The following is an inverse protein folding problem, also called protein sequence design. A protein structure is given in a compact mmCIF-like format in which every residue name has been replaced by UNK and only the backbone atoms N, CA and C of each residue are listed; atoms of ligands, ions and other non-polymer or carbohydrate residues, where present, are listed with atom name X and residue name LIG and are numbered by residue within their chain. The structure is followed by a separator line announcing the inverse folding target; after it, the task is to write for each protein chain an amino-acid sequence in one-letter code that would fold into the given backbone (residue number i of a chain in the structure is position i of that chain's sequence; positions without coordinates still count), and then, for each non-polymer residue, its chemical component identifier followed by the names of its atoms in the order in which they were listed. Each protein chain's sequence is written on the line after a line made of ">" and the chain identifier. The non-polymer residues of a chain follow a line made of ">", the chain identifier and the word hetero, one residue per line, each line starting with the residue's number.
data_IF_196961098498
#
_entry.id   IF_196961098498
#
_cell.length_a   1.000
_cell.length_b   1.000
_cell.length_c   1.000
_cell.angle_alpha   90.00
_cell.angle_beta   90.00
_cell.angle_gamma   90.00
#
_symmetry.space_group_name_H-M   'P 1'
#
loop_
_entity.id
_entity.type
_entity.pdbx_description
1 polymer ?
#
# COMPACT_ATOMS: atom_id res chain seq x y z
N UNK A 1 10.30 9.58 -28.24
CA UNK A 1 9.57 8.79 -27.11
C UNK A 1 10.03 9.04 -25.62
N UNK A 2 9.45 10.04 -25.26
CA UNK A 2 9.61 11.01 -24.24
C UNK A 2 8.97 10.39 -23.13
N UNK A 3 10.46 9.61 -22.08
CA UNK A 3 10.01 9.21 -20.70
C UNK A 3 9.41 10.71 -19.72
N UNK A 4 8.61 10.69 -19.34
CA UNK A 4 8.07 11.99 -18.46
C UNK A 4 8.67 11.55 -17.30
N UNK A 5 9.29 12.54 -17.21
CA UNK A 5 10.49 12.29 -15.99
C UNK A 5 9.40 12.62 -14.72
N UNK A 6 9.70 11.79 -13.56
CA UNK A 6 8.89 12.13 -12.34
C UNK A 6 9.17 13.09 -11.99
N UNK A 7 8.28 14.11 -11.68
CA UNK A 7 8.57 15.80 -11.44
C UNK A 7 8.17 16.05 -9.89
N UNK A 8 7.61 15.17 -9.29
CA UNK A 8 7.05 14.63 -7.78
C UNK A 8 7.50 13.52 -7.27
N UNK A 9 7.80 13.45 -6.01
CA UNK A 9 7.58 11.98 -5.07
C UNK A 9 6.96 11.48 -4.99
N UNK A 10 5.71 11.64 -5.46
CA UNK A 10 4.41 10.44 -5.91
C UNK A 10 4.39 10.04 -6.94
N UNK A 11 5.14 10.64 -7.81
CA UNK A 11 5.39 9.74 -9.48
C UNK A 11 6.66 8.93 -9.21
N UNK A 12 7.54 8.82 -8.55
CA UNK A 12 8.51 8.37 -8.13
C UNK A 12 7.69 7.14 -7.65
N UNK A 13 7.33 7.37 -5.98
CA UNK A 13 6.20 5.83 -5.43
C UNK A 13 6.12 5.25 -6.44
N UNK A 14 5.09 5.59 -7.47
CA UNK A 14 4.36 4.79 -8.53
C UNK A 14 5.24 4.24 -9.35
N UNK A 15 5.90 4.73 -9.85
CA UNK A 15 7.23 4.10 -10.57
C UNK A 15 8.06 2.79 -9.75
N UNK A 16 8.31 3.39 -8.94
CA UNK A 16 8.74 2.15 -7.88
C UNK A 16 8.10 0.81 -7.64
N UNK A 17 6.86 1.36 -7.16
CA UNK A 17 5.61 0.58 -6.92
C UNK A 17 5.29 -0.76 -8.08
N UNK A 18 5.12 -0.07 -9.46
CA UNK A 18 5.07 -0.68 -10.52
C UNK A 18 6.08 -1.56 -11.12
N UNK A 19 8.05 -1.08 -10.48
CA UNK A 19 8.34 -2.33 -10.74
C UNK A 19 8.70 -3.13 -9.95
N UNK A 20 8.16 -3.04 -8.41
CA UNK A 20 8.17 -3.87 -7.16
C UNK A 20 7.33 -4.94 -7.84
N UNK A 21 6.05 -4.61 -8.10
CA UNK A 21 4.62 -5.12 -8.49
C UNK A 21 4.90 -6.30 -9.49
N UNK A 22 5.81 -5.74 -10.80
CA UNK A 22 6.41 -6.60 -11.66
C UNK A 22 7.28 -7.79 -11.69
N UNK A 23 8.17 -7.22 -10.44
CA UNK A 23 9.36 -8.13 -9.77
C UNK A 23 8.46 -9.16 -9.37
N UNK A 24 8.03 -9.53 -8.41
CA UNK A 24 6.65 -9.82 -7.59
C UNK A 24 6.05 -10.95 -8.13
N UNK A 25 5.29 -10.74 -9.24
CA UNK A 25 4.83 -11.43 -10.43
C UNK A 25 5.90 -12.17 -11.24
N UNK A 26 6.66 -11.57 -11.61
CA UNK A 26 7.73 -12.20 -12.16
C UNK A 26 8.86 -13.68 -11.59
N UNK A 27 8.68 -13.38 -10.38
CA UNK A 27 9.22 -14.43 -9.28
C UNK A 27 8.63 -15.47 -8.53
N UNK A 28 6.61 -14.66 -9.19
CA UNK A 28 6.06 -15.74 -8.73
C UNK A 28 5.45 -15.81 -7.13
N UNK A 29 6.08 -14.83 -6.39
CA UNK A 29 6.16 -14.85 -4.81
C UNK A 29 4.60 -14.58 -4.80
N UNK A 30 4.07 -14.53 -3.30
CA UNK A 30 2.57 -13.96 -3.16
C UNK A 30 3.23 -13.04 -1.74
N UNK A 31 2.64 -11.58 -2.28
CA UNK A 31 3.09 -10.45 -1.81
C UNK A 31 2.40 -10.82 -0.05
N UNK A 32 1.43 -11.83 0.17
CA UNK A 32 0.54 -11.44 1.39
C UNK A 32 1.19 -12.68 2.53
N UNK A 33 1.83 -13.76 1.85
CA UNK A 33 2.37 -14.88 2.53
C UNK A 33 3.93 -14.41 2.56
N UNK A 34 4.64 -13.69 1.57
CA UNK A 34 6.23 -13.75 1.49
C UNK A 34 6.50 -12.15 1.83
N UNK A 35 6.39 -11.36 2.69
CA UNK A 35 6.46 -9.97 2.85
C UNK A 35 8.23 -9.81 2.97
N UNK A 36 8.99 -11.08 3.73
CA UNK A 36 10.53 -10.89 3.72
C UNK A 36 10.79 -11.05 2.54
N UNK A 37 10.50 -11.34 1.29
CA UNK A 37 10.63 -11.33 -0.25
C UNK A 37 10.22 -10.43 -0.77
N UNK A 38 9.29 -9.64 -0.77
CA UNK A 38 8.43 -8.45 -1.23
C UNK A 38 9.56 -7.43 -0.63
N UNK A 39 10.31 -7.28 0.83
CA UNK A 39 10.88 -6.60 1.52
C UNK A 39 11.97 -6.40 0.18
N UNK A 40 13.24 -7.73 0.36
CA UNK A 40 14.05 -7.85 -0.38
C UNK A 40 13.95 -7.24 -1.92
N UNK A 41 12.89 -7.43 -2.76
CA UNK A 41 12.57 -7.34 -4.10
C UNK A 41 12.77 -5.36 -3.60
N UNK A 42 11.96 -5.15 -2.99
CA UNK A 42 11.47 -3.46 -2.72
C UNK A 42 13.10 -2.83 -2.72
N UNK A 43 14.13 -3.41 -1.43
CA UNK A 43 15.60 -2.98 -1.35
C UNK A 43 16.38 -3.31 -2.28
N UNK A 44 16.11 -3.62 -3.40
CA UNK A 44 16.48 -4.40 -4.50
C UNK A 44 16.32 -3.24 -5.74
N UNK A 45 15.30 -3.21 -5.90
CA UNK A 45 14.59 -2.21 -6.93
C UNK A 45 14.84 -0.59 -5.96
N UNK A 46 15.15 -0.47 -5.16
CA UNK A 46 15.23 1.21 -4.55
C UNK A 46 16.65 1.32 -4.80
N UNK A 47 17.68 0.68 -4.54
CA UNK A 47 18.85 0.20 -4.63
C UNK A 47 19.84 0.88 -5.94
N UNK A 48 18.66 -0.22 -7.15
CA UNK A 48 19.23 0.10 -8.53
C UNK A 48 18.62 1.23 -9.10
N UNK A 49 17.60 2.06 -8.86
CA UNK A 49 17.07 3.19 -8.79
C UNK A 49 18.31 4.47 -8.52
N UNK A 50 18.54 3.91 -7.08
CA UNK A 50 19.42 5.19 -6.69
C UNK A 50 20.90 4.85 -7.19
N UNK A 51 21.77 3.92 -7.41
CA UNK A 51 22.43 3.84 -8.33
C UNK A 51 22.35 4.32 -9.88
N UNK A 52 21.22 4.67 -10.57
CA UNK A 52 21.10 5.34 -11.56
C UNK A 52 21.25 6.75 -11.01
N UNK A 53 20.37 7.27 -10.56
CA UNK A 53 20.52 8.58 -9.81
C UNK A 53 22.06 9.18 -10.15
N UNK A 54 22.72 8.37 -8.84
CA UNK A 54 24.76 9.01 -9.63
C UNK A 54 24.92 9.05 -10.94
N UNK A 55 23.82 8.39 -11.94
CA UNK A 55 24.75 9.11 -13.63
C UNK A 55 23.85 10.14 -13.86
N UNK A 56 23.11 10.88 -12.98
CA UNK A 56 22.24 11.63 -13.73
C UNK A 56 20.86 11.32 -14.25
N UNK A 57 20.42 9.78 -14.40
CA UNK A 57 19.59 9.40 -15.26
C UNK A 57 18.29 9.45 -14.67
N UNK A 58 18.18 9.39 -13.27
CA UNK A 58 17.07 9.57 -12.59
C UNK A 58 17.27 10.66 -11.25
N UNK A 59 15.91 10.53 -10.95
CA UNK A 59 15.75 11.52 -9.92
C UNK A 59 16.09 10.51 -8.24
N UNK A 60 17.06 11.54 -7.78
CA UNK A 60 17.60 10.95 -6.30
C UNK A 60 16.38 9.93 -5.57
N UNK A 61 16.14 9.22 -4.82
CA UNK A 61 15.81 8.76 -2.96
C UNK A 61 16.49 9.39 -2.02
N UNK A 62 15.49 10.42 -1.76
CA UNK A 62 16.12 11.15 -0.56
C UNK A 62 15.80 10.28 0.94
N UNK A 63 15.01 9.45 0.84
CA UNK A 63 14.99 8.33 1.77
C UNK A 63 14.90 7.09 1.43
N UNK A 64 15.86 6.25 1.37
CA UNK A 64 15.48 4.85 1.05
C UNK A 64 14.65 4.03 1.67
N UNK A 65 14.95 4.22 3.49
CA UNK A 65 13.97 3.63 3.99
C UNK A 65 12.42 3.62 4.12
N UNK A 66 12.49 4.77 4.46
CA UNK A 66 10.90 5.18 3.88
C UNK A 66 9.84 4.79 2.72
N UNK A 67 10.90 5.11 1.56
CA UNK A 67 10.39 4.42 0.22
C UNK A 67 10.32 2.84 0.11
N UNK A 68 11.19 1.91 0.76
CA UNK A 68 10.82 0.98 0.72
C UNK A 68 10.02 0.20 1.47
N UNK A 69 9.85 1.00 3.15
CA UNK A 69 8.46 1.00 3.71
C UNK A 69 7.06 1.05 2.92
N UNK A 70 6.92 2.59 2.08
CA UNK A 70 6.04 2.61 1.92
C UNK A 70 5.48 1.93 0.46
N UNK A 71 6.52 1.19 -0.03
CA UNK A 71 6.31 -0.07 -1.21
C UNK A 71 5.86 -1.35 -0.55
N UNK A 72 6.55 -1.60 0.68
CA UNK A 72 6.17 -2.96 1.41
C UNK A 72 4.58 -2.80 1.74
N UNK A 73 4.24 -1.48 2.24
CA UNK A 73 3.34 -1.20 3.04
C UNK A 73 1.80 -1.16 1.68
N UNK A 74 2.73 -1.06 0.05
CA UNK A 74 1.84 -1.03 -1.01
C UNK A 74 1.49 -2.12 -1.94
N UNK A 75 2.48 -3.33 -1.30
CA UNK A 75 2.13 -4.26 -2.33
C UNK A 75 1.93 -5.79 -1.23
N UNK A 76 2.78 -5.30 -0.22
CA UNK A 76 2.22 -6.61 0.93
C UNK A 76 1.30 -6.29 2.35
N UNK A 77 0.89 -4.54 2.26
CA UNK A 77 0.03 -4.11 3.41
C UNK A 77 -0.94 -3.50 2.81
N UNK A 78 -1.46 -2.80 3.92
CA UNK A 78 -2.93 -2.29 3.37
C UNK A 78 -2.64 -0.77 2.96
N UNK A 79 -1.51 -0.67 2.22
CA UNK A 79 -0.66 0.78 1.47
C UNK A 79 -1.43 1.81 2.41
N UNK A 80 -1.60 3.06 1.71
CA UNK A 80 -1.95 4.03 2.64
C UNK A 80 -2.62 4.21 3.21
N UNK A 81 -3.30 2.77 3.84
CA UNK A 81 -3.93 2.34 5.30
C UNK A 81 -3.17 2.01 6.46
N UNK A 82 -1.56 2.13 5.78
CA UNK A 82 -0.69 0.92 6.91
C UNK A 82 -0.41 1.97 8.24
N UNK A 83 -0.38 3.09 7.76
CA UNK A 83 -0.37 4.20 9.21
C UNK A 83 -1.03 4.08 10.20
N UNK A 84 -2.42 4.34 9.24
CA UNK A 84 -3.27 4.34 10.69
C UNK A 84 -3.78 2.86 11.34
N UNK A 85 -3.69 1.87 10.40
CA UNK A 85 -3.64 0.68 10.71
C UNK A 85 -2.02 0.51 12.50
N UNK A 86 -1.28 0.26 11.97
CA UNK A 86 0.12 0.74 12.69
C UNK A 86 0.02 1.42 14.10
N UNK A 87 -0.78 2.24 14.20
CA UNK A 87 -1.10 3.45 15.05
C UNK A 87 -2.06 3.22 16.14
N UNK A 88 -1.56 2.81 17.29
CA UNK A 88 -2.46 1.82 18.40
C UNK A 88 -3.39 2.94 19.33
N UNK A 89 -3.06 4.38 18.82
CA UNK A 89 -4.33 5.31 19.24
C UNK A 89 -5.64 4.95 18.46
N UNK A 90 -5.40 4.77 17.02
CA UNK A 90 -6.55 4.99 16.21
C UNK A 90 -7.54 3.37 16.50
N UNK A 91 -8.71 3.58 16.80
CA UNK A 91 -9.29 2.49 17.25
C UNK A 91 -10.47 1.84 15.83
N UNK A 92 -11.10 3.05 15.40
CA UNK A 92 -11.28 2.57 13.87
C UNK A 92 -11.45 3.61 12.63
N UNK A 93 -11.36 2.47 11.70
CA UNK A 93 -11.06 3.29 9.94
C UNK A 93 -12.28 3.19 9.41
N UNK A 94 -13.16 3.83 8.79
CA UNK A 94 -14.16 4.31 7.94
C UNK A 94 -13.93 4.87 6.47
N UNK A 95 -13.84 3.82 5.61
CA UNK A 95 -14.02 4.26 4.00
C UNK A 95 -15.24 4.56 3.53
N UNK A 96 -15.88 5.64 3.69
CA UNK A 96 -17.47 6.02 3.46
C UNK A 96 -17.30 6.38 1.70
N UNK A 97 -16.19 7.28 1.21
CA UNK A 97 -15.55 7.21 -0.35
C UNK A 97 -14.83 7.13 -0.23
N UNK A 98 -13.99 6.91 -1.71
CA UNK A 98 -12.51 7.15 -2.03
C UNK A 98 -11.65 8.61 -1.17
N UNK A 99 -12.71 9.64 -1.14
CA UNK A 99 -12.60 11.06 -0.82
C UNK A 99 -12.43 11.29 0.75
N UNK A 100 -13.32 9.85 1.25
CA UNK A 100 -13.84 10.77 2.88
C UNK A 100 -13.22 9.43 3.86
N UNK A 101 -12.14 9.22 4.00
CA UNK A 101 -11.69 8.40 4.84
C UNK A 101 -11.47 8.86 6.57
N UNK A 102 -12.32 8.39 7.23
CA UNK A 102 -12.01 8.76 8.67
C UNK A 102 -11.26 7.68 9.85
N UNK A 103 -10.88 8.16 10.68
CA UNK A 103 -10.69 7.73 11.99
C UNK A 103 -11.05 7.63 13.41
N UNK A 104 -11.14 6.90 14.20
CA UNK A 104 -11.59 7.08 15.78
C UNK A 104 -10.35 7.46 16.18
N UNK A 105 -10.06 7.89 17.22
CA UNK A 105 -8.75 7.84 18.29
C UNK A 105 -9.81 8.65 19.83
N UNK A 106 -9.12 8.34 20.75
CA UNK A 106 -9.72 8.19 22.22
C UNK A 106 -11.21 8.60 21.97
N UNK A 107 -11.81 7.70 21.27
CA UNK A 107 -13.57 8.31 20.96
C UNK A 107 -14.02 9.59 20.40
N UNK A 108 -13.09 10.11 19.63
CA UNK A 108 -13.20 10.91 18.63
C UNK A 108 -12.79 10.62 17.35
N UNK A 109 -14.39 11.37 16.51
CA UNK A 109 -14.21 10.36 14.98
C UNK A 109 -13.27 12.20 14.11
N UNK A 110 -12.36 11.80 13.56
CA UNK A 110 -11.52 12.85 12.15
C UNK A 110 -11.78 12.24 11.11
N UNK A 111 -12.01 13.30 10.43
CA UNK A 111 -11.43 13.19 8.55
C UNK A 111 -10.26 13.56 8.65
N UNK A 112 -9.37 12.71 7.65
CA UNK A 112 -8.34 12.40 7.49
C UNK A 112 -7.91 13.17 6.43
N UNK A 113 -7.04 13.14 5.73
CA UNK A 113 -6.46 13.70 4.74
C UNK A 113 -6.23 12.80 3.82
N UNK A 114 -6.13 11.55 3.70
CA UNK A 114 -6.19 10.28 2.81
C UNK A 114 -6.88 10.31 1.93
N UNK A 115 -6.96 10.58 0.58
CA UNK A 115 -7.83 10.34 -0.48
C UNK A 115 -6.95 9.07 -1.50
N UNK A 116 -7.91 8.47 -1.62
CA UNK A 116 -7.88 7.44 -2.48
C UNK A 116 -8.45 6.82 -3.69
N UNK A 117 -8.03 6.29 -4.67
CA UNK A 117 -8.82 5.98 -5.91
C UNK A 117 -9.96 4.82 -5.59
N UNK A 118 -10.65 4.96 -6.78
CA UNK A 118 -11.78 3.47 -6.45
C UNK A 118 -11.11 1.95 -7.00
N UNK A 119 -9.67 2.30 -7.73
CA UNK A 119 -9.47 1.21 -7.39
C UNK A 119 -8.28 0.49 -6.40
N UNK A 120 -8.10 2.04 -5.68
CA UNK A 120 -6.71 1.25 -4.51
C UNK A 120 -8.33 1.09 -3.12
N UNK A 121 -9.32 1.55 -3.50
CA UNK A 121 -10.30 0.77 -2.31
C UNK A 121 -10.87 -0.54 -2.63
N UNK A 122 -10.69 -1.17 -3.59
CA UNK A 122 -10.95 -2.03 -4.03
C UNK A 122 -9.97 -3.33 -3.93
N UNK A 123 -8.66 -2.99 -4.25
CA UNK A 123 -7.17 -3.79 -4.13
C UNK A 123 -7.19 -4.07 -2.34
N UNK A 124 -7.82 -2.88 -1.62
CA UNK A 124 -7.76 -2.73 -0.09
C UNK A 124 -8.78 -4.35 0.28
N UNK A 125 -10.12 -4.08 -0.20
CA UNK A 125 -11.02 -5.13 -0.22
C UNK A 125 -10.41 -6.28 -0.28
N UNK A 126 -10.34 -6.19 -1.53
CA UNK A 126 -9.56 -7.62 -2.01
C UNK A 126 -8.52 -8.46 -1.11
N UNK A 127 -7.55 -7.68 -0.97
CA UNK A 127 -6.54 -7.96 0.08
C UNK A 127 -6.96 -7.96 1.41
N UNK A 128 -7.59 -7.56 2.00
CA UNK A 128 -8.57 -8.09 3.63
C UNK A 128 -9.56 -8.87 3.43
N UNK A 129 -10.06 -9.45 2.31
CA UNK A 129 -10.77 -10.67 2.42
C UNK A 129 -10.19 -11.99 1.89
N UNK A 130 -8.90 -11.79 1.19
CA UNK A 130 -8.03 -13.06 0.74
C UNK A 130 -7.54 -13.71 2.40
N UNK A 131 -6.91 -12.82 2.85
CA UNK A 131 -6.24 -13.17 4.35
C UNK A 131 -7.62 -14.03 4.93
N UNK A 132 -8.59 -13.12 4.53
CA UNK A 132 -9.58 -14.21 5.84
C UNK A 132 -10.58 -15.34 5.35
N UNK A 133 -9.98 -15.19 3.71
CA UNK A 133 -10.93 -16.45 2.95
C UNK A 133 -12.21 -16.09 3.03
N UNK A 134 -12.37 -14.83 2.77
CA UNK A 134 -13.83 -14.32 2.73
C UNK A 134 -14.28 -13.87 1.30
N UNK A 135 -15.61 -13.29 0.80
CA UNK A 135 -15.89 -12.68 -0.56
C UNK A 135 -16.59 -12.46 -0.40
N UNK A 136 -17.00 -11.10 -1.28
CA UNK A 136 -17.71 -9.97 -1.69
C UNK A 136 -18.44 -9.73 -3.27
N UNK A 137 -19.18 -9.81 -3.33
CA UNK A 137 -20.05 -9.90 -4.93
C UNK A 137 -21.46 -9.53 -4.46
N UNK A 138 -21.55 -9.09 -5.67
CA UNK A 138 -23.32 -8.08 -5.97
C UNK A 138 -24.41 -9.16 -5.24
N UNK A 139 -24.23 -10.03 -5.06
CA UNK A 139 -25.42 -10.56 -4.46
C UNK A 139 -25.22 -11.27 -3.05
N UNK A 140 -24.17 -10.32 -2.73
CA UNK A 140 -23.74 -10.30 -0.58
C UNK A 140 -22.93 -9.00 -0.54
N UNK A 141 -23.23 -8.04 -1.24
CA UNK A 141 -22.70 -7.25 -0.26
C UNK A 141 -22.22 -6.51 0.82
N UNK A 142 -21.92 -7.36 1.63
CA UNK A 142 -21.97 -7.17 3.19
C UNK A 142 -20.94 -8.46 3.64
N UNK A 143 -19.73 -8.24 4.06
CA UNK A 143 -18.81 -9.04 4.57
C UNK A 143 -18.03 -9.01 5.63
N UNK A 144 -18.00 -9.91 6.85
CA UNK A 144 -17.60 -9.86 8.31
C UNK A 144 -16.54 -10.02 7.96
N UNK A 145 -15.15 -9.78 8.27
CA UNK A 145 -13.71 -10.27 8.40
C UNK A 145 -13.05 -10.23 9.60
N UNK A 146 -12.04 -11.17 9.85
CA UNK A 146 -10.98 -11.18 10.57
C UNK A 146 -9.65 -10.73 9.53
N UNK A 147 -9.08 -9.82 9.85
CA UNK A 147 -7.80 -9.44 9.24
C UNK A 147 -6.91 -9.69 10.09
N UNK A 148 -5.45 -10.04 9.55
CA UNK A 148 -4.37 -10.17 10.23
C UNK A 148 -3.98 -9.56 11.49
N UNK A 149 -3.74 -9.59 12.28
CA UNK A 149 -3.12 -8.86 13.80
C UNK A 149 -4.05 -8.54 14.91
N UNK A 150 -5.25 -9.48 14.18
CA UNK A 150 -6.47 -9.20 15.02
C UNK A 150 -7.77 -7.97 14.81
N UNK A 151 -7.42 -7.29 13.29
CA UNK A 151 -8.16 -6.32 13.23
C UNK A 151 -9.35 -6.63 12.50
N UNK A 152 -10.72 -6.28 13.55
CA UNK A 152 -12.11 -6.67 12.60
C UNK A 152 -12.83 -5.61 11.61
N UNK A 153 -12.84 -6.08 10.53
CA UNK A 153 -13.17 -5.71 9.15
C UNK A 153 -15.01 -6.08 9.39
N UNK A 154 -16.02 -5.22 10.25
CA UNK A 154 -17.60 -5.40 9.95
C UNK A 154 -18.28 -5.17 8.50
#
# INVERSE_FOLDING_TARGET
>A
MTLTRPDTHADLIEELDARVREQVRTEGVDPQRDALIVRRIAEDVVRRHDERSLTGAVVPVADPGAVVGELIARVSGFGALQPFLDDPEVEEVWINDPSRVFIARRGRHELTNLMLSAAQVHELIERMLKSSGRRIDISQPFVDAMLPEGHRLP
#
